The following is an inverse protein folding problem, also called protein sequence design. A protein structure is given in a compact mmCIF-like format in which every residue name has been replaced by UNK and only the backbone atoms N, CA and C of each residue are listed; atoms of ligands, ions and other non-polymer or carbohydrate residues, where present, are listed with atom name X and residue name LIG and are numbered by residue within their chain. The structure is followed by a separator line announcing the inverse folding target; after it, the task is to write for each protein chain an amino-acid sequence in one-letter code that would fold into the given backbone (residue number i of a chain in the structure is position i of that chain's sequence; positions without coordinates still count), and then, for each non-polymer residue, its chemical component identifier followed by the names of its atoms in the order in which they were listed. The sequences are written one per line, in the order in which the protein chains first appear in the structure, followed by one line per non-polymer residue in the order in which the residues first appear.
data_IF_534215241795
#
_entry.id   IF_534215241795
#
_cell.length_a   1.000
_cell.length_b   1.000
_cell.length_c   1.000
_cell.angle_alpha   90.00
_cell.angle_beta   90.00
_cell.angle_gamma   90.00
#
_symmetry.space_group_name_H-M   'P 1'
#
loop_
_entity.id
_entity.type
_entity.pdbx_description
1 polymer ?
#
# COMPACT_ATOMS: atom_id res chain seq x y z
N UNK A 1 21.72 -25.26 -9.11
CA UNK A 1 22.19 -24.46 -8.22
C UNK A 1 21.89 -22.80 -8.68
N UNK A 2 22.21 -22.64 -9.60
CA UNK A 2 22.28 -21.59 -10.15
C UNK A 2 20.61 -20.94 -10.58
N UNK A 3 19.62 -21.31 -10.96
CA UNK A 3 18.37 -21.16 -11.02
C UNK A 3 17.83 -20.78 -9.85
N UNK A 4 18.09 -21.57 -8.87
CA UNK A 4 17.47 -21.90 -7.50
C UNK A 4 18.30 -20.03 -6.74
N UNK A 5 19.00 -19.67 -7.19
CA UNK A 5 19.77 -18.21 -6.81
C UNK A 5 19.06 -17.27 -7.48
N UNK A 6 19.07 -16.90 -9.24
CA UNK A 6 18.14 -16.63 -9.44
C UNK A 6 16.88 -16.06 -8.89
N UNK A 7 15.81 -16.94 -8.93
CA UNK A 7 14.63 -17.24 -8.49
C UNK A 7 14.53 -16.56 -6.98
N UNK A 8 15.68 -16.58 -6.04
CA UNK A 8 15.68 -15.97 -4.85
C UNK A 8 15.72 -14.09 -4.99
N UNK A 9 16.97 -14.42 -5.67
CA UNK A 9 17.23 -12.93 -5.63
C UNK A 9 16.38 -11.95 -6.63
N UNK A 10 15.75 -12.14 -7.31
CA UNK A 10 14.49 -12.22 -7.97
C UNK A 10 13.33 -11.58 -7.35
N UNK A 11 13.57 -12.23 -6.41
CA UNK A 11 12.12 -12.79 -4.86
C UNK A 11 11.92 -11.17 -4.10
N UNK A 12 13.66 -11.50 -3.65
CA UNK A 12 13.39 -10.59 -2.83
C UNK A 12 13.93 -9.11 -3.76
N UNK A 13 14.90 -8.82 -5.02
CA UNK A 13 14.54 -7.59 -4.95
C UNK A 13 12.59 -7.21 -5.55
N UNK A 14 11.69 -8.16 -5.96
CA UNK A 14 10.14 -7.24 -6.02
C UNK A 14 9.71 -7.34 -4.26
N UNK A 15 10.07 -8.05 -3.93
CA UNK A 15 9.95 -7.57 -2.19
C UNK A 15 10.27 -6.42 -1.63
N UNK A 16 11.73 -6.71 -2.00
CA UNK A 16 12.07 -4.85 -1.99
C UNK A 16 11.81 -3.59 -2.49
N UNK A 17 11.03 -3.43 -3.68
CA UNK A 17 9.86 -2.94 -4.43
C UNK A 17 8.89 -2.91 -4.04
N UNK A 18 8.02 -3.55 -3.56
CA UNK A 18 7.20 -3.76 -3.15
C UNK A 18 6.82 -3.16 -1.62
N UNK A 19 7.96 -3.20 -0.48
CA UNK A 19 8.15 -2.56 0.44
C UNK A 19 8.99 -0.79 0.03
N UNK A 20 9.20 -0.40 -0.35
CA UNK A 20 9.51 0.58 -0.78
C UNK A 20 8.24 1.44 -1.27
N UNK A 21 7.41 0.66 -2.30
CA UNK A 21 5.70 1.63 -2.70
C UNK A 21 5.08 1.59 -1.53
N UNK A 22 5.37 0.47 -0.83
CA UNK A 22 4.36 0.80 1.16
C UNK A 22 4.84 1.95 1.74
N UNK A 23 5.89 1.92 1.73
CA UNK A 23 6.79 3.06 2.15
C UNK A 23 6.28 4.62 1.65
N UNK A 24 6.53 4.54 0.64
CA UNK A 24 5.68 5.77 -0.41
C UNK A 24 4.26 5.93 0.38
N UNK A 25 3.83 4.48 0.20
CA UNK A 25 2.50 5.16 0.31
C UNK A 25 2.40 5.64 1.95
N UNK A 26 3.24 5.56 2.88
CA UNK A 26 2.57 5.76 4.27
C UNK A 26 3.09 6.79 4.00
N UNK A 27 4.20 7.55 3.65
CA UNK A 27 4.46 8.93 3.55
C UNK A 27 3.88 9.75 3.05
N UNK A 28 2.97 9.36 1.94
CA UNK A 28 1.84 10.39 1.90
C UNK A 28 0.81 10.45 2.18
N UNK A 29 0.28 9.13 2.67
CA UNK A 29 -0.65 9.41 3.60
C UNK A 29 -0.70 10.31 5.38
N UNK A 30 0.22 9.92 5.58
CA UNK A 30 0.30 10.70 6.89
C UNK A 30 0.76 12.54 6.69
N UNK A 31 1.56 12.25 5.47
CA UNK A 31 2.00 13.70 4.85
C UNK A 31 0.51 14.53 4.68
N UNK A 32 -0.14 13.80 4.25
CA UNK A 32 -1.61 14.18 3.53
C UNK A 32 -2.45 14.64 4.61
N UNK A 33 -3.08 14.07 5.48
CA UNK A 33 -3.26 14.06 6.83
C UNK A 33 -2.91 14.80 7.35
N UNK A 34 -1.71 15.24 7.91
CA UNK A 34 -0.94 16.33 8.68
C UNK A 34 -1.20 17.87 7.79
N UNK A 35 -1.14 17.45 6.84
CA UNK A 35 -1.33 18.89 5.67
C UNK A 35 -3.05 19.11 5.70
N UNK A 36 -4.13 18.15 5.51
CA UNK A 36 -4.96 18.86 6.12
C UNK A 36 -5.40 19.08 7.52
N UNK A 37 -4.49 18.56 8.52
CA UNK A 37 -4.73 18.71 10.06
C UNK A 37 -3.76 20.46 10.13
N UNK A 38 -3.49 20.54 9.79
CA UNK A 38 -2.99 22.00 9.72
C UNK A 38 -3.36 22.91 9.03
N UNK A 39 -3.97 22.68 7.51
CA UNK A 39 -4.78 23.57 6.58
C UNK A 39 -5.65 23.64 6.31
N UNK A 40 -7.01 24.27 7.18
CA UNK A 40 -8.70 23.38 5.84
C UNK A 40 -8.48 24.16 4.99
N UNK A 41 -8.92 23.45 4.20
CA UNK A 41 -9.28 23.71 2.58
C UNK A 41 -10.49 24.09 3.02
N UNK A 42 -11.52 24.09 4.15
CA UNK A 42 -12.91 24.43 4.30
C UNK A 42 -12.86 25.30 3.41
N UNK A 43 -12.22 26.78 3.67
CA UNK A 43 -12.45 28.03 3.44
C UNK A 43 -11.76 28.51 1.97
N UNK A 44 -11.18 27.69 1.04
CA UNK A 44 -9.84 27.91 0.08
C UNK A 44 -11.01 27.62 -0.82
N UNK A 45 -11.85 28.60 -1.58
CA UNK A 45 -12.68 28.44 -2.68
C UNK A 45 -14.12 28.37 -2.64
N UNK A 46 -14.86 28.42 -3.95
CA UNK A 46 -16.36 28.00 -3.70
C UNK A 46 -16.66 26.52 -3.14
N UNK A 47 -17.64 26.39 -2.28
CA UNK A 47 -18.07 25.00 -1.92
C UNK A 47 -19.26 24.72 -2.41
N UNK A 48 -19.45 23.29 -2.53
CA UNK A 48 -20.25 22.33 -3.53
C UNK A 48 -20.49 20.74 -2.55
N UNK A 49 -21.52 20.69 -2.39
CA UNK A 49 -21.53 19.81 -1.27
C UNK A 49 -20.87 19.84 -0.06
N UNK A 50 -20.61 20.45 0.48
CA UNK A 50 -19.85 20.92 1.78
C UNK A 50 -18.27 20.77 1.46
N UNK A 51 -17.70 20.56 0.44
CA UNK A 51 -16.63 20.25 0.32
C UNK A 51 -15.77 21.78 -0.37
N UNK A 52 -14.52 22.04 -0.50
CA UNK A 52 -14.20 23.37 -1.04
C UNK A 52 -13.57 22.55 -2.16
N UNK A 53 -13.60 23.43 -3.35
CA UNK A 53 -12.87 23.16 -4.49
C UNK A 53 -11.50 22.60 -4.20
N UNK A 54 -10.56 23.37 -3.80
CA UNK A 54 -8.84 22.83 -3.29
C UNK A 54 -9.19 21.61 -2.91
N UNK A 55 -9.96 21.36 -2.13
CA UNK A 55 -10.07 20.13 -1.56
C UNK A 55 -10.33 18.91 -2.47
N UNK A 56 -11.65 19.08 -3.20
CA UNK A 56 -11.68 18.25 -4.03
C UNK A 56 -10.71 17.52 -5.25
N UNK A 57 -9.70 18.89 -5.50
CA UNK A 57 -8.71 18.70 -6.52
C UNK A 57 -7.16 17.89 -5.89
N UNK A 58 -6.85 18.36 -4.56
CA UNK A 58 -5.79 17.60 -3.77
C UNK A 58 -6.05 16.35 -3.13
N UNK A 59 -7.79 16.18 -2.52
CA UNK A 59 -8.52 14.44 -2.93
C UNK A 59 -8.21 14.12 -3.99
N UNK A 60 -8.54 14.36 -5.12
CA UNK A 60 -8.55 13.97 -6.61
C UNK A 60 -7.18 12.84 -6.82
N UNK A 61 -6.06 14.28 -6.64
CA UNK A 61 -4.58 14.01 -6.60
C UNK A 61 -4.06 12.76 -5.66
N UNK A 62 -4.50 12.74 -4.89
CA UNK A 62 -4.49 11.68 -3.06
C UNK A 62 -4.98 10.04 -4.11
N UNK A 63 -6.26 10.45 -4.31
CA UNK A 63 -7.17 9.14 -4.67
C UNK A 63 -6.37 8.63 -5.84
N UNK A 64 -5.63 9.38 -7.02
CA UNK A 64 -5.02 8.53 -7.84
C UNK A 64 -3.69 8.13 -7.71
N UNK A 65 -3.28 9.23 -6.62
CA UNK A 65 -1.56 8.26 -6.08
C UNK A 65 -1.84 6.66 -5.14
N UNK A 66 -3.17 6.76 -4.28
CA UNK A 66 -3.61 5.89 -3.97
C UNK A 66 -4.03 4.31 -4.83
N UNK A 67 -4.40 4.89 -5.98
CA UNK A 67 -4.99 3.99 -6.74
C UNK A 67 -3.62 3.16 -7.62
N UNK A 68 -2.71 3.63 -8.04
CA UNK A 68 -1.52 3.60 -8.80
C UNK A 68 -0.57 3.09 -7.96
N UNK A 69 -0.37 3.55 -6.49
CA UNK A 69 0.52 2.63 -5.47
C UNK A 69 -0.07 1.56 -4.84
N UNK A 70 -1.38 1.21 -5.11
CA UNK A 70 -2.23 0.12 -4.94
C UNK A 70 -1.73 -1.06 -5.53
N UNK A 71 -2.03 -0.54 -7.24
CA UNK A 71 -1.76 -1.13 -8.19
C UNK A 71 -0.43 -1.64 -8.55
N UNK A 72 0.75 -1.36 -7.82
CA UNK A 72 1.68 -1.27 -8.10
C UNK A 72 2.35 -2.18 -6.80
N UNK A 73 2.15 -2.36 -5.66
CA UNK A 73 1.96 -2.99 -4.68
C UNK A 73 1.24 -4.32 -4.43
N UNK A 74 0.42 -4.57 -5.32
CA UNK A 74 -0.50 -5.62 -5.53
C UNK A 74 0.34 -6.40 -6.62
N UNK A 75 0.98 -5.92 -7.64
CA UNK A 75 1.46 -6.74 -9.02
C UNK A 75 2.93 -7.03 -8.17
N UNK A 76 3.26 -6.29 -7.45
CA UNK A 76 4.82 -6.83 -6.69
C UNK A 76 4.85 -7.83 -6.12
N UNK A 77 3.82 -7.57 -5.13
CA UNK A 77 3.80 -8.98 -4.11
C UNK A 77 3.23 -9.95 -4.47
N UNK A 78 2.56 -10.17 -5.63
CA UNK A 78 1.74 -11.25 -6.64
C UNK A 78 3.29 -11.79 -7.19
N UNK A 79 4.12 -11.39 -7.84
CA UNK A 79 5.14 -11.39 -8.48
C UNK A 79 6.21 -12.12 -7.12
N UNK A 80 6.69 -11.72 -6.39
CA UNK A 80 7.15 -12.58 -5.36
C UNK A 80 6.62 -13.59 -4.46
N UNK A 81 5.53 -13.54 -4.43
CA UNK A 81 4.80 -14.76 -3.68
C UNK A 81 4.99 -15.55 -5.02
N UNK A 82 4.73 -15.58 -6.33
CA UNK A 82 4.95 -16.91 -7.26
C UNK A 82 5.71 -17.30 -7.70
N UNK A 83 6.98 -16.10 -7.41
CA UNK A 83 8.44 -17.08 -7.27
C UNK A 83 8.49 -18.00 -5.90
N UNK A 84 8.11 -17.23 -5.07
CA UNK A 84 7.79 -18.03 -3.59
C UNK A 84 7.89 -19.23 -4.26
N UNK A 85 6.43 -19.14 -4.28
CA UNK A 85 5.82 -20.37 -5.03
C UNK A 85 6.47 -21.39 -5.16
N UNK A 86 7.45 -20.57 -6.68
CA UNK A 86 8.11 -21.59 -7.25
C UNK A 86 9.80 -22.20 -7.04
N UNK A 87 10.09 -21.64 -5.88
CA UNK A 87 11.25 -22.15 -4.38
C UNK A 87 10.57 -23.24 -3.76
N UNK A 88 9.36 -23.12 -3.79
CA UNK A 88 9.07 -24.21 -2.30
C UNK A 88 8.90 -25.36 -3.28
N UNK A 89 8.02 -25.17 -4.37
CA UNK A 89 7.88 -26.46 -5.57
C UNK A 89 9.24 -27.30 -5.82
N UNK A 90 10.26 -26.20 -5.99
CA UNK A 90 11.34 -26.47 -6.31
C UNK A 90 12.17 -27.83 -5.21
N UNK A 91 12.04 -26.52 -4.22
CA UNK A 91 12.51 -27.07 -3.06
C UNK A 91 11.93 -28.79 -1.99
N UNK A 92 10.66 -28.89 -2.28
CA UNK A 92 10.07 -30.05 -2.09
C UNK A 92 10.42 -31.14 -2.84
N UNK A 93 11.45 -30.84 -4.18
CA UNK A 93 12.14 -32.21 -5.14
C UNK A 93 13.06 -32.31 -4.41
N UNK A 94 13.57 -31.92 -3.22
CA UNK A 94 14.97 -32.75 -2.72
C UNK A 94 16.50 -31.80 -3.03
N UNK A 95 15.99 -30.61 -2.98
CA UNK A 95 17.08 -29.41 -2.89
C UNK A 95 17.31 -28.29 -2.02
N UNK A 96 16.61 -28.50 -0.80
CA UNK A 96 16.74 -27.21 -0.06
C UNK A 96 16.55 -28.39 1.45
N UNK A 97 16.66 -27.57 2.66
CA UNK A 97 16.75 -27.74 4.07
C UNK A 97 15.27 -27.46 4.13
N UNK A 98 14.80 -28.11 4.60
CA UNK A 98 12.89 -28.41 5.20
C UNK A 98 12.48 -26.92 6.07
N UNK A 99 13.85 -26.66 6.48
CA UNK A 99 13.63 -25.33 7.76
C UNK A 99 13.22 -23.82 6.88
N UNK A 100 14.25 -23.92 5.73
CA UNK A 100 14.11 -22.79 4.48
C UNK A 100 12.87 -23.06 4.12
N UNK A 101 12.17 -24.03 3.84
CA UNK A 101 10.37 -24.22 3.26
C UNK A 101 9.75 -23.85 4.17
N UNK A 102 9.58 -23.90 5.34
CA UNK A 102 8.86 -23.75 6.30
C UNK A 102 9.09 -22.06 6.92
N UNK A 103 9.99 -21.39 6.96
CA UNK A 103 10.18 -19.70 6.51
C UNK A 103 9.45 -19.43 5.18
N UNK A 104 9.81 -19.51 4.16
CA UNK A 104 9.39 -19.43 3.04
C UNK A 104 7.77 -19.45 2.42
N UNK A 105 7.25 -20.47 3.16
CA UNK A 105 6.22 -21.42 2.97
C UNK A 105 5.13 -21.10 4.06
N UNK A 106 5.60 -20.17 4.91
CA UNK A 106 4.10 -19.80 6.18
C UNK A 106 3.15 -18.93 5.44
N UNK A 107 1.99 -19.51 5.33
CA UNK A 107 1.39 -19.03 4.31
C UNK A 107 0.89 -18.01 4.87
N UNK A 108 1.02 -16.48 4.24
CA UNK A 108 0.11 -15.52 4.05
C UNK A 108 -1.67 -16.04 4.20
N UNK A 109 -1.79 -15.92 5.29
CA UNK A 109 -3.30 -16.23 5.54
C UNK A 109 -3.58 -14.63 4.54
N UNK A 110 -4.32 -15.83 3.42
CA UNK A 110 -5.04 -15.57 1.97
C UNK A 110 -7.19 -15.20 2.18
N UNK A 111 -7.42 -14.65 3.08
CA UNK A 111 -8.98 -14.62 2.72
C UNK A 111 -9.25 -14.08 1.49
N UNK A 112 -9.95 -14.63 0.84
CA UNK A 112 -10.75 -14.61 -0.25
C UNK A 112 -9.45 -14.46 -1.69
N UNK A 113 -8.46 -15.20 -1.70
CA UNK A 113 -7.04 -15.13 -2.68
C UNK A 113 -6.51 -13.87 -2.43
N UNK A 114 -6.94 -13.03 -1.28
CA UNK A 114 -6.00 -11.63 -1.69
C UNK A 114 -4.98 -11.91 0.12
N UNK A 115 -3.85 -11.60 -0.46
CA UNK A 115 -2.94 -11.53 0.79
C UNK A 115 -3.46 -10.50 1.94
N UNK A 116 -3.59 -10.82 3.03
CA UNK A 116 -3.71 -9.56 4.19
C UNK A 116 -2.36 -8.17 3.77
N UNK A 117 -1.98 -8.51 3.95
CA UNK A 117 -0.67 -6.75 3.61
C UNK A 117 -1.52 -6.39 2.07
N UNK A 118 -2.06 -6.36 0.90
CA UNK A 118 -2.72 -6.39 0.01
C UNK A 118 -4.65 -5.52 0.66
N UNK A 119 -4.86 -6.70 1.35
CA UNK A 119 -5.96 -5.87 1.98
C UNK A 119 -5.68 -4.80 3.18
N UNK A 120 -5.11 -5.06 3.22
CA UNK A 120 -4.06 -3.81 4.45
C UNK A 120 -4.33 -2.60 3.93
N UNK A 121 -3.56 -2.58 2.78
CA UNK A 121 -3.08 -1.56 1.90
C UNK A 121 -4.73 -1.05 1.54
N UNK A 122 -5.58 -1.92 0.69
CA UNK A 122 -7.16 -1.46 0.28
C UNK A 122 -7.50 -0.58 1.08
N UNK A 123 -7.60 -1.31 2.81
CA UNK A 123 -8.47 -0.37 3.83
C UNK A 123 -7.98 1.05 4.04
N UNK A 124 -6.54 0.96 4.39
CA UNK A 124 -5.69 1.93 4.47
C UNK A 124 -5.79 3.47 3.70
N UNK A 125 -6.01 2.55 2.29
CA UNK A 125 -5.83 3.64 1.27
C UNK A 125 -8.02 4.41 1.57
N UNK A 126 -8.54 3.59 1.46
CA UNK A 126 -9.87 4.10 1.89
C UNK A 126 -9.82 4.93 2.99
N UNK A 127 -9.70 4.01 4.35
CA UNK A 127 -9.83 5.00 5.53
C UNK A 127 -8.84 6.20 5.26
N UNK A 128 -7.60 6.50 5.12
CA UNK A 128 -6.86 7.72 4.66
C UNK A 128 -7.64 8.87 3.32
N UNK A 129 -8.23 8.63 2.47
CA UNK A 129 -8.42 9.25 1.67
C UNK A 129 -10.02 10.06 2.70
N UNK A 130 -11.15 9.34 3.18
CA UNK A 130 -12.11 10.01 3.76
C UNK A 130 -11.83 10.53 5.13
N UNK A 131 -10.65 10.03 6.09
CA UNK A 131 -9.87 10.87 6.79
C UNK A 131 -9.39 12.55 6.27
N UNK A 132 -8.64 12.26 5.40
CA UNK A 132 -8.45 13.66 4.88
C UNK A 132 -9.43 14.59 4.13
N UNK A 133 -10.27 14.02 3.63
CA UNK A 133 -11.57 14.76 2.98
C UNK A 133 -12.56 15.36 3.93
N UNK A 134 -12.44 14.85 5.03
CA UNK A 134 -12.97 15.00 6.41
C UNK A 134 -12.50 16.21 6.95
N UNK A 135 -11.27 15.86 7.35
CA UNK A 135 -9.85 16.59 8.21
C UNK A 135 -9.55 17.94 7.33
N UNK A 136 -9.99 17.96 6.10
CA UNK A 136 -9.69 19.28 5.26
C UNK A 136 -10.67 20.14 5.14
N UNK A 137 -11.70 19.69 5.74
CA UNK A 137 -13.48 20.04 5.71
C UNK A 137 -14.18 20.43 7.13
N UNK A 138 -13.04 20.18 8.25
CA UNK A 138 -13.81 20.31 9.57
C UNK A 138 -13.79 21.94 9.53
N UNK A 139 -14.87 22.06 10.27
CA UNK A 139 -14.80 23.80 10.56
C UNK A 139 -14.30 23.87 12.41
N UNK A 140 -12.78 24.64 11.66
CA UNK A 140 -12.07 25.11 13.10
C UNK A 140 -12.32 26.43 13.21
N UNK A 141 -12.72 26.34 14.58
CA UNK A 141 -12.66 27.91 15.12
C UNK A 141 -11.30 28.21 15.57
N UNK A 142 -10.88 29.20 14.70
CA UNK A 142 -9.44 30.18 15.13
C UNK A 142 -9.37 29.91 16.32
N UNK A 143 -8.45 29.49 17.04
CA UNK A 143 -8.10 29.59 18.46
C UNK A 143 -8.23 30.95 18.69
N UNK A 144 -9.33 31.18 19.96
CA UNK A 144 -9.00 32.54 20.21
C UNK A 144 -7.86 32.76 21.10
#
# INVERSE_FOLDING_TARGET
MEPLNFYLSAADAYGNQASTVFNMFLTVLFGSLGFAAAFPLRDVGKRRFGLSASSKLIGGALLSFYIISFVSFYHLSNQANGLIGIIVKQSSNGQLAKEAIEILGAPSWQPFGVSLPILGFGIGSAVGFFAFMWLANVKRNPAQ
#
